data_IF_107594685084
#
_entry.id   IF_107594685084
#
_cell.length_a   1.000
_cell.length_b   1.000
_cell.length_c   1.000
_cell.angle_alpha   90.00
_cell.angle_beta   90.00
_cell.angle_gamma   90.00
#
_symmetry.space_group_name_H-M   'P 1'
#
loop_
_entity.id
_entity.type
_entity.pdbx_description
1 polymer ?
#
# COMPACT_ATOMS: atom_id res chain seq x y z
N UNK A 1 -29.34 5.10 -3.44
CA UNK A 1 -29.08 5.73 -4.63
C UNK A 1 -28.13 5.40 -5.24
N UNK A 2 -28.38 5.48 -6.15
CA UNK A 2 -27.11 4.74 -7.58
C UNK A 2 -26.53 5.52 -7.85
N UNK A 3 -24.73 5.22 -7.35
CA UNK A 3 -23.98 5.51 -7.57
C UNK A 3 -23.67 5.90 -8.89
N UNK A 4 -22.34 6.86 -9.45
CA UNK A 4 -21.61 6.56 -10.95
C UNK A 4 -20.69 5.69 -10.81
N UNK A 5 -20.50 4.99 -11.54
CA UNK A 5 -19.16 4.03 -12.35
C UNK A 5 -18.58 4.24 -12.73
N UNK A 6 -17.71 5.47 -12.13
CA UNK A 6 -16.96 6.23 -13.23
C UNK A 6 -15.57 5.63 -13.67
N UNK A 7 -15.51 4.28 -13.31
CA UNK A 7 -13.96 3.71 -13.88
C UNK A 7 -14.59 3.03 -14.70
N UNK A 8 -15.93 2.78 -15.33
CA UNK A 8 -16.36 1.50 -16.23
C UNK A 8 -17.00 2.68 -17.00
N UNK A 9 -17.03 3.68 -17.24
CA UNK A 9 -17.46 4.51 -18.35
C UNK A 9 -16.36 4.41 -19.53
N UNK A 10 -17.40 5.00 -20.45
CA UNK A 10 -16.41 5.02 -22.16
C UNK A 10 -14.98 5.42 -21.38
N UNK A 11 -14.14 4.96 -22.48
CA UNK A 11 -12.85 5.77 -22.74
C UNK A 11 -12.79 7.17 -23.81
N UNK A 12 -12.47 8.38 -23.32
CA UNK A 12 -12.67 9.73 -23.89
C UNK A 12 -12.29 9.19 -25.32
N UNK A 13 -11.47 7.94 -25.63
CA UNK A 13 -10.45 8.03 -27.26
C UNK A 13 -11.20 6.45 -27.56
N UNK A 14 -11.67 6.47 -28.82
CA UNK A 14 -12.43 5.35 -29.94
C UNK A 14 -11.57 5.07 -30.86
N UNK A 15 -11.69 3.79 -31.46
CA UNK A 15 -11.20 3.42 -32.54
C UNK A 15 -9.71 3.45 -31.85
N UNK A 16 -9.30 2.48 -30.86
CA UNK A 16 -7.77 2.26 -30.40
C UNK A 16 -6.91 1.12 -30.93
N UNK A 17 -7.88 0.35 -31.87
CA UNK A 17 -7.52 -0.51 -32.76
C UNK A 17 -7.15 0.28 -33.91
N UNK A 18 -7.52 1.03 -34.38
CA UNK A 18 -6.70 2.24 -36.01
C UNK A 18 -5.86 3.04 -35.46
N UNK A 19 -5.59 3.63 -33.92
CA UNK A 19 -4.14 4.13 -33.57
C UNK A 19 -2.88 3.35 -34.25
N UNK A 20 -1.90 3.94 -34.45
CA UNK A 20 -0.77 3.81 -34.10
C UNK A 20 0.12 3.57 -33.11
N UNK A 21 0.88 2.81 -32.86
CA UNK A 21 1.65 2.60 -31.52
C UNK A 21 2.27 3.70 -31.02
N UNK A 22 2.43 4.87 -31.75
CA UNK A 22 3.01 6.03 -31.24
C UNK A 22 1.70 7.22 -30.41
N UNK A 23 0.56 6.76 -30.80
CA UNK A 23 -0.69 7.51 -30.64
C UNK A 23 -1.10 6.66 -29.56
N UNK A 24 -1.22 5.56 -29.62
CA UNK A 24 -2.01 4.69 -28.32
C UNK A 24 -0.75 5.01 -27.03
N UNK A 25 0.59 5.21 -27.15
CA UNK A 25 1.84 5.33 -25.93
C UNK A 25 1.49 6.93 -25.22
N UNK A 26 1.16 8.12 -26.39
CA UNK A 26 1.07 9.27 -25.78
C UNK A 26 -0.28 9.36 -25.69
N UNK A 27 -1.50 8.51 -25.85
CA UNK A 27 -2.65 8.95 -25.31
C UNK A 27 -2.69 8.13 -23.99
N UNK A 28 -2.03 7.12 -23.59
CA UNK A 28 -2.23 6.67 -22.45
C UNK A 28 -1.63 7.56 -21.73
N UNK A 29 0.16 7.98 -21.84
CA UNK A 29 0.77 8.73 -20.91
C UNK A 29 -0.38 10.14 -20.36
N UNK A 30 -0.84 10.70 -21.27
CA UNK A 30 -1.91 11.47 -21.16
C UNK A 30 -2.87 11.33 -19.89
N UNK A 31 -3.39 10.25 -20.17
CA UNK A 31 -4.32 9.59 -19.18
C UNK A 31 -3.78 9.55 -17.67
N UNK A 32 -2.87 8.95 -17.80
CA UNK A 32 -1.52 8.47 -16.40
C UNK A 32 -0.97 9.82 -15.94
N UNK A 33 -0.85 10.98 -16.04
CA UNK A 33 -0.41 12.36 -15.89
C UNK A 33 -1.69 13.13 -15.07
N UNK A 34 -2.62 12.53 -15.36
CA UNK A 34 -3.90 12.89 -14.30
C UNK A 34 -4.05 12.37 -13.07
N UNK A 35 -3.51 11.18 -12.44
CA UNK A 35 -3.30 10.35 -11.84
C UNK A 35 -2.55 10.86 -10.16
N UNK A 36 -1.25 11.42 -10.45
CA UNK A 36 -0.97 12.34 -9.15
C UNK A 36 -2.00 13.58 -8.86
N UNK A 37 -3.10 14.18 -9.69
CA UNK A 37 -3.48 14.96 -9.49
C UNK A 37 -5.29 14.55 -8.98
N UNK A 38 -5.26 13.31 -8.93
CA UNK A 38 -6.53 13.09 -8.51
C UNK A 38 -5.98 12.43 -6.87
N UNK A 39 -4.83 11.86 -6.87
CA UNK A 39 -4.17 11.36 -5.61
C UNK A 39 -4.32 13.11 -4.54
N UNK A 40 -3.63 14.11 -5.46
CA UNK A 40 -3.72 15.37 -4.42
C UNK A 40 -5.03 15.46 -3.97
N UNK A 41 -5.76 15.31 -4.26
CA UNK A 41 -7.46 16.02 -4.07
C UNK A 41 -8.40 14.62 -2.78
N UNK A 42 -7.14 13.94 -2.85
CA UNK A 42 -7.54 12.77 -1.55
C UNK A 42 -6.53 13.15 -0.52
N UNK A 43 -5.76 13.83 -0.52
CA UNK A 43 -4.85 13.93 0.63
C UNK A 43 -5.05 14.26 1.74
N UNK A 44 -6.80 15.00 1.97
CA UNK A 44 -7.42 14.91 3.67
C UNK A 44 -8.23 13.98 3.93
N UNK A 45 -8.05 12.84 3.11
CA UNK A 45 -9.14 11.60 3.95
C UNK A 45 -7.59 10.64 3.59
N UNK A 46 -6.53 10.49 3.00
CA UNK A 46 -5.08 10.05 3.54
C UNK A 46 -4.76 9.99 4.77
N UNK A 47 -4.35 11.52 5.06
CA UNK A 47 -4.39 12.27 6.58
C UNK A 47 -4.81 11.46 7.42
N UNK A 48 -6.56 11.46 7.57
CA UNK A 48 -7.45 10.91 8.01
C UNK A 48 -6.98 9.49 8.54
N UNK A 49 -6.89 9.11 8.05
CA UNK A 49 -6.64 7.34 7.84
C UNK A 49 -5.27 7.01 8.07
N UNK A 50 -4.18 7.57 7.83
CA UNK A 50 -3.17 7.38 8.73
C UNK A 50 -2.80 7.74 9.53
N UNK A 51 -3.69 8.78 10.49
CA UNK A 51 -4.11 8.89 11.58
C UNK A 51 -3.98 7.77 12.65
N UNK A 52 -5.13 7.07 12.30
CA UNK A 52 -5.33 5.93 12.94
C UNK A 52 -5.07 5.00 12.85
N UNK A 53 -4.23 4.68 11.36
CA UNK A 53 -2.94 3.43 11.64
C UNK A 53 -2.38 3.51 12.68
N UNK A 54 -1.55 4.98 12.28
CA UNK A 54 0.02 5.30 13.19
C UNK A 54 -0.52 4.92 15.11
N UNK A 55 -1.78 5.49 15.20
CA UNK A 55 -2.09 4.99 16.76
C UNK A 55 -1.79 3.52 16.77
N UNK A 56 -2.81 3.09 16.03
CA UNK A 56 -3.11 1.29 16.22
C UNK A 56 -1.87 0.57 16.31
N UNK A 57 -0.64 1.02 15.29
CA UNK A 57 0.38 0.87 15.29
C UNK A 57 1.36 0.70 16.57
N UNK A 58 1.40 1.98 16.94
CA UNK A 58 2.10 2.32 18.44
C UNK A 58 0.97 1.40 19.68
N UNK A 59 0.05 1.37 19.49
CA UNK A 59 -0.47 0.45 20.18
C UNK A 59 -0.46 -1.50 19.89
N UNK A 60 0.71 -1.41 19.15
CA UNK A 60 1.16 -3.13 19.29
C UNK A 60 0.12 -3.57 17.88
N UNK A 61 -0.62 -3.07 17.42
CA UNK A 61 -1.57 -3.34 16.27
C UNK A 61 -0.98 -3.42 14.67
N UNK A 62 -1.85 -4.47 14.12
CA UNK A 62 -1.59 -4.29 12.34
C UNK A 62 -1.89 -3.73 11.64
N UNK A 63 -1.58 -3.77 10.59
CA UNK A 63 -2.43 -3.12 8.91
C UNK A 63 -2.66 -3.89 8.34
N UNK A 64 -3.57 -4.53 7.77
CA UNK A 64 -4.04 -5.18 7.00
C UNK A 64 -4.69 -4.58 5.28
N UNK A 65 -4.02 -5.07 4.44
CA UNK A 65 -4.53 -4.83 3.18
C UNK A 65 -5.38 -5.82 2.63
N UNK A 66 -6.29 -5.92 2.21
CA UNK A 66 -7.64 -6.53 1.75
C UNK A 66 -8.46 -5.98 0.11
N UNK A 67 -8.32 -7.54 -0.91
CA UNK A 67 -8.24 -7.21 -1.94
C UNK A 67 -8.67 -8.13 -2.99
N UNK A 68 -9.17 -7.41 -4.16
CA UNK A 68 -8.95 -8.78 -5.24
C UNK A 68 -8.26 -8.77 -6.39
N UNK A 69 -8.07 -9.05 -7.42
CA UNK A 69 -7.45 -8.95 -8.61
C UNK A 69 -6.19 -7.89 -8.37
N UNK A 70 -6.10 -6.66 -9.11
CA UNK A 70 -4.47 -6.01 -8.99
C UNK A 70 -4.98 -5.27 -7.89
N UNK A 71 -6.02 -5.22 -7.52
CA UNK A 71 -6.22 -4.03 -5.71
C UNK A 71 -5.16 -5.19 -4.96
N UNK A 72 -6.20 -6.44 -4.71
CA UNK A 72 -5.19 -7.49 -3.74
C UNK A 72 -3.85 -7.40 -4.30
N UNK A 73 -3.46 -7.86 -5.47
CA UNK A 73 -1.93 -7.62 -5.00
C UNK A 73 -1.46 -6.71 -4.80
N UNK A 74 -1.47 -5.19 -5.27
CA UNK A 74 -1.18 -4.09 -5.52
C UNK A 74 -1.08 -3.56 -3.37
N UNK A 75 -1.84 -4.25 -2.89
CA UNK A 75 -1.78 -4.64 -1.35
C UNK A 75 -0.43 -5.52 -0.94
N UNK A 76 -0.41 -6.75 -1.73
CA UNK A 76 0.34 -7.35 -1.37
C UNK A 76 1.90 -6.71 -1.65
N UNK A 77 2.02 -6.41 -2.63
CA UNK A 77 3.08 -5.58 -3.37
C UNK A 77 3.76 -4.36 -1.66
N UNK A 78 2.87 -3.37 -1.65
CA UNK A 78 3.21 -2.80 -0.60
C UNK A 78 3.76 -3.19 0.61
N UNK A 79 2.89 -4.29 1.34
CA UNK A 79 3.05 -4.73 2.51
C UNK A 79 4.29 -5.65 2.59
N UNK A 80 5.07 -6.63 1.35
CA UNK A 80 6.23 -7.17 0.95
C UNK A 80 7.31 -6.00 0.73
N UNK A 81 7.44 -4.73 0.47
CA UNK A 81 8.67 -3.86 0.60
C UNK A 81 8.66 -3.41 2.21
N UNK A 82 7.99 -3.52 2.96
CA UNK A 82 7.77 -2.63 4.42
C UNK A 82 8.71 -3.43 5.37
N UNK A 83 9.03 -4.56 5.35
CA UNK A 83 10.39 -5.14 6.15
C UNK A 83 11.83 -5.39 5.53
N UNK A 84 12.01 -5.14 4.41
CA UNK A 84 13.90 -4.65 3.63
C UNK A 84 13.32 -3.72 3.87
N UNK A 85 12.35 -2.14 3.94
CA UNK A 85 12.64 -0.58 3.82
C UNK A 85 12.87 -0.37 5.35
N UNK A 86 12.32 -0.66 5.95
CA UNK A 86 12.07 -0.33 7.50
C UNK A 86 12.34 -1.21 8.61
N UNK A 87 12.87 -2.40 8.45
CA UNK A 87 13.06 -3.02 9.10
C UNK A 87 12.46 -3.86 10.23
N UNK A 88 10.96 -3.75 10.09
CA UNK A 88 9.68 -4.43 10.57
C UNK A 88 9.48 -6.03 10.32
N UNK A 89 8.81 -6.44 11.08
CA UNK A 89 7.83 -7.87 10.89
C UNK A 89 7.42 -8.40 9.77
N UNK A 90 7.67 -8.93 9.51
CA UNK A 90 6.11 -9.41 8.12
C UNK A 90 5.02 -9.65 8.43
N UNK A 91 4.56 -9.80 10.09
CA UNK A 91 3.34 -9.54 10.04
C UNK A 91 2.38 -8.20 10.15
N UNK A 92 3.45 -6.75 10.59
CA UNK A 92 3.23 -5.60 11.33
C UNK A 92 2.34 -5.48 9.90
N UNK A 93 2.69 -5.29 8.74
CA UNK A 93 1.64 -5.37 7.40
C UNK A 93 0.99 -6.02 6.81
N UNK A 94 0.04 -6.61 6.04
CA UNK A 94 -0.03 -8.11 5.69
C UNK A 94 -1.16 -7.18 4.53
N UNK A 95 -0.59 -8.07 3.19
CA UNK A 95 -1.60 -8.32 2.12
C UNK A 95 -2.38 -9.47 2.11
N UNK A 96 -3.92 -9.15 2.24
CA UNK A 96 -4.77 -10.49 1.58
C UNK A 96 -5.20 -9.99 0.71
N UNK A 97 -4.89 -11.29 -0.46
CA UNK A 97 -5.81 -11.29 -1.69
C UNK A 97 -6.88 -12.14 -2.00
N UNK A 98 -8.24 -11.94 -2.52
CA UNK A 98 -9.59 -12.55 -2.94
C UNK A 98 -8.80 -13.88 -3.49
N UNK A 99 -8.98 -15.38 -2.93
CA UNK A 99 -8.20 -16.26 -4.06
C UNK A 99 -6.77 -17.03 -3.54
N UNK A 100 -6.54 -16.59 -2.37
CA UNK A 100 -5.03 -16.93 -1.47
C UNK A 100 -4.08 -16.42 -2.73
N UNK A 101 -3.26 -17.15 -2.30
CA UNK A 101 -1.49 -17.10 -2.85
C UNK A 101 -1.88 -17.43 -4.40
N UNK A 102 -2.13 -18.10 -4.75
CA UNK A 102 -2.65 -18.71 -5.96
C UNK A 102 -3.10 -17.78 -7.03
N UNK A 103 -3.62 -16.75 -6.54
CA UNK A 103 -4.35 -15.42 -6.96
C UNK A 103 -3.29 -14.24 -7.16
N UNK A 104 -1.91 -14.44 -7.21
CA UNK A 104 -1.17 -13.73 -7.29
C UNK A 104 -0.45 -13.68 -8.88
N UNK A 105 -0.56 -15.16 -8.74
CA UNK A 105 0.01 -15.35 -10.46
C UNK A 105 -1.15 -15.39 -11.63
N UNK A 106 -2.05 -16.02 -11.11
CA UNK A 106 -3.60 -16.09 -11.92
C UNK A 106 -4.46 -15.88 -11.42
N UNK A 107 -5.50 -15.45 -12.49
CA UNK A 107 -6.93 -15.24 -11.67
C UNK A 107 -7.75 -16.36 -11.06
N UNK A 108 -8.46 -16.08 -9.98
CA UNK A 108 -9.38 -17.03 -9.61
C UNK A 108 -10.87 -16.65 -9.39
N UNK A 109 -11.21 -17.17 -10.45
CA UNK A 109 -12.59 -16.85 -10.87
C UNK A 109 -13.61 -16.80 -9.64
N UNK A 110 -14.63 -16.19 -9.26
CA UNK A 110 -15.13 -15.90 -8.34
C UNK A 110 -15.13 -15.47 -7.11
N UNK A 111 -13.70 -15.69 -6.65
CA UNK A 111 -13.29 -15.26 -4.99
C UNK A 111 -13.50 -13.82 -4.73
N UNK A 112 -13.42 -13.31 -5.96
CA UNK A 112 -14.38 -11.48 -5.60
C UNK A 112 -15.48 -11.50 -4.93
N UNK A 113 -16.15 -12.40 -5.39
CA UNK A 113 -17.66 -12.32 -5.33
C UNK A 113 -18.19 -13.03 -3.78
N UNK A 114 -16.81 -13.70 -3.22
CA UNK A 114 -17.46 -14.17 -2.08
C UNK A 114 -17.83 -13.23 -0.50
N UNK A 115 -18.94 -13.66 -0.32
CA UNK A 115 -19.45 -12.44 1.03
C UNK A 115 -18.66 -13.09 2.25
N UNK A 116 -18.05 -14.21 2.20
CA UNK A 116 -17.54 -14.88 3.69
C UNK A 116 -15.92 -14.47 3.76
N UNK A 117 -15.47 -15.03 2.39
CA UNK A 117 -13.98 -15.29 2.27
C UNK A 117 -13.20 -14.01 2.96
N UNK A 118 -13.36 -12.99 2.74
CA UNK A 118 -12.58 -11.99 3.46
C UNK A 118 -12.59 -11.99 5.16
N UNK A 119 -13.69 -12.16 5.34
CA UNK A 119 -13.44 -12.14 6.88
C UNK A 119 -12.59 -13.61 7.41
N UNK A 120 -12.91 -14.26 6.55
CA UNK A 120 -11.99 -16.39 6.79
C UNK A 120 -10.53 -15.77 7.02
N UNK A 121 -10.42 -15.19 5.89
CA UNK A 121 -8.53 -14.96 5.72
C UNK A 121 -8.41 -14.35 6.71
N UNK A 122 -9.29 -13.24 6.74
CA UNK A 122 -8.97 -12.28 8.35
C UNK A 122 -8.70 -12.96 9.83
N UNK A 123 -9.70 -13.94 9.90
CA UNK A 123 -9.39 -14.92 11.27
C UNK A 123 -8.14 -15.54 11.64
N UNK A 124 -7.86 -16.08 10.25
CA UNK A 124 -6.41 -16.95 9.92
C UNK A 124 -5.84 -16.03 10.57
N UNK A 125 -5.67 -14.88 10.38
CA UNK A 125 -4.54 -13.85 11.49
C UNK A 125 -4.67 -13.24 12.45
N UNK A 126 -5.46 -13.88 13.01
CA UNK A 126 -6.35 -13.64 14.51
C UNK A 126 -6.32 -11.95 14.40
N UNK A 127 -7.33 -11.62 13.37
CA UNK A 127 -7.79 -10.69 13.46
C UNK A 127 -8.38 -9.95 14.82
N UNK A 128 -8.46 -8.80 15.76
CA UNK A 128 -8.76 -8.00 16.32
C UNK A 128 -8.68 -6.39 16.66
N UNK A 129 -9.67 -6.16 17.78
CA UNK A 129 -9.75 -4.40 17.75
C UNK A 129 -8.45 -3.38 17.65
N UNK A 130 -7.51 -4.33 17.75
CA UNK A 130 -6.06 -3.71 17.83
C UNK A 130 -5.70 -3.34 16.12
N UNK A 131 -6.44 -4.02 15.23
CA UNK A 131 -5.53 -4.15 13.93
C UNK A 131 -6.74 -2.94 13.27
N UNK A 132 -6.13 -2.56 12.25
CA UNK A 132 -6.71 -1.67 11.14
C UNK A 132 -6.92 -2.46 9.81
N UNK A 133 -7.87 -2.49 8.86
CA UNK A 133 -8.16 -3.46 8.01
C UNK A 133 -8.50 -1.96 6.74
N UNK A 134 -8.07 -2.42 5.76
CA UNK A 134 -8.10 -1.14 4.34
C UNK A 134 -8.34 -2.13 3.21
N UNK A 135 -9.98 -1.68 2.76
CA UNK A 135 -10.21 -2.56 1.50
C UNK A 135 -10.08 -1.95 0.79
N UNK A 136 -9.51 -2.41 -0.53
CA UNK A 136 -9.17 -2.07 -1.87
C UNK A 136 -10.27 -2.53 -3.23
N UNK A 137 -10.72 -1.48 -3.51
CA UNK A 137 -11.38 -1.82 -4.55
C UNK A 137 -11.61 -1.10 -5.83
N UNK A 138 -10.89 -0.62 -7.23
CA UNK A 138 -11.44 0.47 -7.94
C UNK A 138 -12.80 0.85 -8.11
N UNK A 139 -13.67 -0.19 -8.36
CA UNK A 139 -14.51 -0.23 -8.64
C UNK A 139 -15.68 0.10 -7.36
N UNK A 140 -15.34 0.28 -6.23
CA UNK A 140 -15.97 0.18 -5.40
C UNK A 140 -17.13 -1.04 -4.92
N UNK A 141 -17.10 -1.76 -5.37
CA UNK A 141 -18.35 -2.92 -5.16
C UNK A 141 -17.76 -3.94 -5.36
N UNK A 142 -16.69 -4.89 -4.88
CA UNK A 142 -16.35 -5.94 -4.66
C UNK A 142 -16.85 -6.64 -3.35
N UNK A 143 -17.57 -7.87 -3.76
CA UNK A 143 -18.52 -8.42 -2.42
C UNK A 143 -17.23 -9.14 -0.99
N UNK A 144 -16.33 -9.26 -1.92
CA UNK A 144 -15.12 -9.85 -0.68
C UNK A 144 -14.61 -8.96 0.40
N UNK A 145 -14.56 -7.50 -0.65
CA UNK A 145 -14.21 -6.53 0.09
C UNK A 145 -15.02 -5.72 1.43
N UNK A 146 -16.07 -5.38 0.37
CA UNK A 146 -16.89 -5.01 1.49
C UNK A 146 -17.48 -5.64 2.81
N UNK A 147 -18.20 -6.71 2.73
CA UNK A 147 -18.37 -8.07 3.59
C UNK A 147 -17.28 -8.30 4.72
N UNK A 148 -16.58 -8.07 4.34
CA UNK A 148 -15.15 -8.01 5.42
C UNK A 148 -15.20 -6.92 6.11
N UNK A 149 -15.28 -5.44 5.79
CA UNK A 149 -15.56 -4.19 6.47
C UNK A 149 -16.85 -4.53 7.27
N UNK A 150 -17.78 -4.45 6.62
CA UNK A 150 -18.84 -4.61 7.28
C UNK A 150 -18.70 -5.34 8.70
N UNK A 151 -17.81 -6.52 8.52
CA UNK A 151 -17.65 -7.94 9.75
C UNK A 151 -17.37 -7.06 10.62
N UNK A 152 -15.91 -6.34 9.91
CA UNK A 152 -14.85 -5.71 10.75
C UNK A 152 -15.60 -4.70 11.58
N UNK A 153 -16.31 -3.45 11.24
CA UNK A 153 -17.21 -2.71 11.92
C UNK A 153 -18.12 -3.39 13.16
N UNK A 154 -18.64 -4.46 12.91
CA UNK A 154 -19.40 -4.86 13.83
C UNK A 154 -18.79 -5.42 14.84
N UNK A 155 -17.25 -6.00 14.87
CA UNK A 155 -16.24 -6.21 15.58
C UNK A 155 -15.57 -5.16 16.41
N UNK A 156 -16.08 -3.34 16.03
CA UNK A 156 -15.05 -2.93 16.45
C UNK A 156 -13.53 -2.28 16.25
N UNK A 157 -13.31 -3.25 14.82
CA UNK A 157 -11.67 -2.82 14.14
C UNK A 157 -12.36 -1.64 12.61
N UNK A 158 -10.74 -0.55 13.28
CA UNK A 158 -10.76 0.30 12.18
C UNK A 158 -10.88 0.10 10.72
N UNK A 159 -12.03 0.28 10.16
CA UNK A 159 -11.94 0.39 8.66
C UNK A 159 -11.45 1.71 7.97
N UNK A 160 -10.50 1.14 7.03
CA UNK A 160 -10.22 2.16 5.52
C UNK A 160 -10.84 1.57 4.26
N UNK A 161 -10.78 2.55 3.34
CA UNK A 161 -10.75 1.62 2.15
C UNK A 161 -10.10 2.81 1.17
N UNK A 162 -9.66 2.16 -0.13
CA UNK A 162 -9.48 2.76 -1.13
C UNK A 162 -10.16 2.40 -2.17
N UNK A 163 -10.78 3.43 -2.96
CA UNK A 163 -11.70 3.55 -4.55
C UNK A 163 -11.91 4.76 -5.10
N UNK A 164 -12.20 4.39 -6.77
CA UNK A 164 -12.09 5.39 -8.17
C UNK A 164 -12.90 5.96 -8.03
N UNK A 165 -14.51 5.05 -7.41
CA UNK A 165 -15.63 5.82 -7.26
C UNK A 165 -16.13 6.18 -6.47
N UNK A 166 -16.73 7.35 -6.50
CA UNK A 166 -17.41 8.45 -5.69
C UNK A 166 -18.57 7.31 -4.77
N UNK A 167 -18.65 7.78 -3.73
CA UNK A 167 -19.53 7.22 -2.97
C UNK A 167 -20.46 6.01 -2.90
N UNK A 168 -19.00 5.01 -3.25
CA UNK A 168 -19.35 3.94 -3.58
C UNK A 168 -19.68 2.82 -2.15
N UNK A 169 -20.23 1.56 -2.64
CA UNK A 169 -20.91 0.75 -1.21
C UNK A 169 -19.30 0.50 0.09
N UNK A 170 -18.39 0.56 -1.45
CA UNK A 170 -17.20 0.75 -0.36
C UNK A 170 -16.62 1.44 0.36
N UNK A 171 -16.63 2.72 0.21
CA UNK A 171 -16.72 4.23 0.65
C UNK A 171 -17.65 4.55 1.69
N UNK A 172 -19.07 4.17 1.54
CA UNK A 172 -20.09 4.09 2.81
C UNK A 172 -20.12 2.98 3.59
N UNK A 173 -19.39 1.96 3.65
CA UNK A 173 -19.09 1.08 4.41
C UNK A 173 -17.69 1.22 5.44
N UNK A 174 -16.68 1.80 4.92
CA UNK A 174 -15.77 2.17 5.75
C UNK A 174 -15.75 3.59 6.24
N UNK A 175 -15.11 3.15 7.86
CA UNK A 175 -15.09 4.61 8.41
C UNK A 175 -14.10 5.89 7.94
N UNK A 176 -13.34 5.54 7.60
CA UNK A 176 -12.15 6.51 6.85
C UNK A 176 -11.67 6.30 5.43
N UNK A 177 -12.74 6.60 4.48
CA UNK A 177 -12.23 6.45 2.71
C UNK A 177 -11.91 6.79 2.14
N UNK A 178 -11.16 6.58 1.44
CA UNK A 178 -10.07 7.47 0.71
C UNK A 178 -10.69 7.03 -1.05
N UNK A 179 -11.26 8.25 -1.71
CA UNK A 179 -11.71 8.43 -2.72
C UNK A 179 -11.15 8.58 -3.67
N UNK A 180 -10.00 8.49 -4.98
CA UNK A 180 -9.52 9.26 -5.94
C UNK A 180 -10.20 8.81 -6.92
N UNK A 181 -11.06 9.85 -7.51
CA UNK A 181 -11.81 10.04 -8.74
C UNK A 181 -10.69 10.17 -10.14
N UNK A 182 -10.16 9.30 -10.54
CA UNK A 182 -9.31 9.11 -11.37
C UNK A 182 -9.89 9.25 -13.18
N UNK A 183 -11.54 9.29 -13.44
CA UNK A 183 -11.74 9.21 -14.87
C UNK A 183 -11.79 7.79 -15.41
N UNK A 184 -12.83 7.96 -16.23
CA UNK A 184 -12.62 6.73 -17.30
C UNK A 184 -11.10 6.47 -17.62
N UNK A 185 -11.20 4.91 -17.70
CA UNK A 185 -9.91 4.31 -18.47
C UNK A 185 -9.89 4.61 -19.72
N UNK A 186 -8.22 4.62 -19.73
CA UNK A 186 -7.86 4.61 -21.63
C UNK A 186 -8.85 3.09 -22.46
N UNK A 187 -8.61 2.28 -21.86
CA UNK A 187 -8.94 1.27 -21.98
C UNK A 187 -10.38 0.80 -21.04
N UNK A 188 -11.45 0.77 -21.67
CA UNK A 188 -13.10 1.16 -20.85
C UNK A 188 -12.76 -0.21 -19.96
N UNK A 189 -13.26 0.07 -18.72
CA UNK A 189 -12.90 -1.16 -17.57
C UNK A 189 -11.55 -1.80 -16.86
N UNK A 190 -10.71 -1.13 -17.63
CA UNK A 190 -9.29 -1.85 -17.15
C UNK A 190 -8.31 -0.97 -16.44
N UNK A 191 -9.21 -1.22 -15.13
CA UNK A 191 -8.97 -0.31 -14.19
C UNK A 191 -7.41 -1.01 -13.08
N UNK A 192 -6.67 -1.65 -14.11
CA UNK A 192 -5.37 -2.07 -13.35
C UNK A 192 -3.99 -0.86 -13.89
N UNK A 193 -5.15 0.41 -14.86
CA UNK A 193 -4.03 1.49 -15.56
C UNK A 193 -4.36 2.85 -14.25
N UNK A 194 -4.96 3.41 -14.32
CA UNK A 194 -5.27 4.78 -14.15
C UNK A 194 -5.61 4.31 -12.21
N UNK A 195 -6.62 3.55 -12.23
CA UNK A 195 -6.92 3.37 -10.83
C UNK A 195 -5.94 2.27 -10.26
N UNK A 196 -5.56 1.22 -10.87
CA UNK A 196 -4.37 0.63 -9.77
C UNK A 196 -3.38 1.27 -9.51
N UNK A 197 -2.73 2.58 -10.71
CA UNK A 197 -1.74 3.63 -10.46
C UNK A 197 -2.09 4.34 -9.36
N UNK A 198 -3.07 5.15 -8.93
CA UNK A 198 -3.83 6.19 -8.05
C UNK A 198 -3.83 4.91 -6.86
N UNK A 199 -4.23 3.47 -6.57
CA UNK A 199 -3.83 2.79 -5.22
C UNK A 199 -2.45 2.83 -5.14
N UNK A 200 -1.39 2.42 -5.74
CA UNK A 200 -0.50 2.29 -5.62
C UNK A 200 0.52 3.36 -4.68
N UNK A 201 -0.09 4.87 -5.80
CA UNK A 201 0.28 6.21 -5.07
C UNK A 201 -0.22 5.82 -3.52
N UNK A 202 -1.36 5.97 -3.25
CA UNK A 202 -1.85 5.74 -1.92
C UNK A 202 -1.59 5.10 -1.02
N UNK A 203 -1.57 3.52 -1.54
CA UNK A 203 -0.97 3.08 -0.29
C UNK A 203 1.00 3.25 -0.31
N UNK A 204 1.51 3.03 -0.85
CA UNK A 204 2.78 4.00 -0.94
C UNK A 204 2.92 5.20 0.00
N UNK A 205 2.27 6.08 0.28
CA UNK A 205 1.84 7.26 1.61
C UNK A 205 1.53 6.72 2.25
N UNK A 206 0.65 5.60 2.36
CA UNK A 206 -0.04 5.08 3.88
C UNK A 206 1.19 4.58 4.82
N UNK A 207 1.74 3.47 3.95
CA UNK A 207 3.35 2.69 4.44
C UNK A 207 4.11 3.87 5.02
N UNK A 208 4.67 4.43 4.09
CA UNK A 208 5.79 5.18 4.27
C UNK A 208 5.76 6.40 5.24
N UNK A 209 4.43 6.99 4.92
CA UNK A 209 4.38 8.00 6.35
C UNK A 209 3.99 7.71 7.31
N UNK A 210 3.68 6.31 7.88
CA UNK A 210 3.07 5.99 8.82
C UNK A 210 4.57 5.34 9.67
N UNK A 211 5.11 4.40 8.78
CA UNK A 211 6.98 4.09 9.36
C UNK A 211 7.95 5.16 9.72
N UNK A 212 7.36 6.82 8.87
CA UNK A 212 8.27 7.83 9.56
C UNK A 212 7.82 8.60 10.52
N UNK A 213 6.39 8.25 10.83
CA UNK A 213 5.59 8.78 12.46
C UNK A 213 5.92 7.61 13.47
N UNK A 214 6.32 6.44 13.27
CA UNK A 214 6.96 5.31 13.85
C UNK A 214 8.40 5.61 14.23
N UNK A 215 9.09 6.38 13.08
CA UNK A 215 10.65 6.48 13.58
C UNK A 215 11.08 5.60 12.98
N UNK A 216 10.92 5.09 12.49
CA UNK A 216 11.84 4.26 11.60
C UNK A 216 12.78 4.66 10.23
N UNK A 217 12.55 5.95 10.02
CA UNK A 217 13.38 7.10 8.92
C UNK A 217 13.76 8.15 10.18
N UNK A 218 15.44 8.39 9.53
CA UNK A 218 16.04 9.97 10.08
C UNK A 218 16.02 10.12 9.04
N UNK A 219 15.65 11.61 9.34
CA UNK A 219 15.78 12.89 8.14
C UNK A 219 15.30 11.68 7.02
N UNK A 220 15.62 11.89 5.57
CA UNK A 220 15.23 11.30 4.61
C UNK A 220 16.10 10.14 4.48
N UNK A 221 16.50 8.89 5.21
CA UNK A 221 16.79 8.06 5.15
C UNK A 221 16.69 6.98 5.75
N UNK A 222 16.78 5.97 5.75
CA UNK A 222 16.26 4.72 5.77
C UNK A 222 17.09 3.52 6.58
N UNK A 223 17.25 3.96 7.78
CA UNK A 223 18.04 3.84 9.15
C UNK A 223 17.86 2.39 9.54
N UNK A 224 16.54 1.79 9.44
CA UNK A 224 16.44 0.42 9.51
C UNK A 224 15.92 -0.57 8.62
N UNK A 225 17.10 -0.40 7.29
CA UNK A 225 16.50 -1.17 6.50
C UNK A 225 17.24 -2.68 6.84
N UNK A 226 16.69 -3.57 6.17
CA UNK A 226 16.97 -4.98 6.47
C UNK A 226 18.29 -4.83 5.79
N UNK A 227 19.52 -5.94 6.24
CA UNK A 227 20.78 -6.14 5.04
C UNK A 227 20.52 -6.91 4.25
N UNK A 228 19.96 -7.61 3.39
CA UNK A 228 19.37 -8.42 3.16
C UNK A 228 20.06 -9.12 1.71
N UNK A 229 20.84 -7.80 1.22
CA UNK A 229 21.77 -8.20 -0.19
C UNK A 229 22.59 -7.19 -0.12
N UNK A 230 24.27 -7.28 -1.33
CA UNK A 230 25.07 -6.69 -1.36
C UNK A 230 24.91 -5.23 -1.68
N UNK A 231 23.82 -4.83 -2.25
CA UNK A 231 23.21 -3.12 -2.74
C UNK A 231 22.93 -2.65 -1.07
N UNK A 232 22.01 -3.20 -0.43
CA UNK A 232 21.55 -2.94 0.92
C UNK A 232 22.57 -2.50 1.90
N UNK A 233 23.43 -3.72 1.74
CA UNK A 233 24.99 -3.94 2.83
C UNK A 233 25.99 -2.63 2.49
N UNK A 234 25.76 -2.13 0.77
CA UNK A 234 26.52 -1.23 0.35
C UNK A 234 26.09 0.66 0.68
N UNK A 235 24.83 1.03 0.88
CA UNK A 235 23.62 1.42 1.22
C UNK A 235 24.18 2.04 2.50
N UNK A 236 23.94 1.19 3.39
CA UNK A 236 24.56 1.04 4.85
C UNK A 236 25.60 1.75 5.09
N UNK A 237 26.62 1.22 4.34
CA UNK A 237 28.15 1.44 4.74
C UNK A 237 28.61 2.73 4.57
N UNK A 238 27.99 3.30 3.11
CA UNK A 238 27.92 5.09 2.68
C UNK A 238 26.67 5.69 3.76
N UNK A 239 25.92 5.32 4.34
CA UNK A 239 25.03 6.08 5.38
C UNK A 239 25.92 6.33 6.84
N UNK A 240 26.40 5.09 7.12
CA UNK A 240 27.39 5.02 8.36
C UNK A 240 28.56 6.38 8.14
N UNK A 241 29.32 5.99 6.90
CA UNK A 241 30.47 6.48 6.67
C UNK A 241 30.03 8.28 6.77
N UNK A 242 29.37 8.63 6.21
CA UNK A 242 28.21 9.85 5.87
C UNK A 242 28.12 11.03 7.63
N UNK A 243 27.25 9.76 7.96
CA UNK A 243 27.05 10.22 9.02
C UNK A 243 28.50 10.53 10.27
N UNK A 244 28.91 9.34 10.78
CA UNK A 244 30.06 9.62 11.46
C UNK A 244 31.52 10.24 10.88
N UNK A 245 32.02 10.34 9.41
CA UNK A 245 32.73 10.92 8.86
C UNK A 245 33.61 9.98 8.99
N UNK A 246 33.88 8.48 9.09
CA UNK A 246 34.70 7.22 9.31
C UNK A 246 35.04 6.86 7.92
N UNK A 247 36.00 5.76 7.95
CA UNK A 247 36.31 5.02 6.80
C UNK A 247 35.43 4.23 6.37
N UNK A 248 34.86 3.72 4.67
CA UNK A 248 34.20 2.43 4.51
C UNK A 248 34.62 1.35 5.40
N UNK A 249 36.00 0.94 5.49
CA UNK A 249 36.07 0.06 6.18
C UNK A 249 35.93 -0.10 7.51
N UNK A 250 36.11 0.98 8.98
CA UNK A 250 35.16 1.03 10.05
C UNK A 250 33.59 1.13 9.61
N UNK A 251 33.13 1.81 8.77
CA UNK A 251 31.68 1.67 8.47
C UNK A 251 31.17 0.39 8.33
N UNK A 252 31.78 -0.61 7.49
CA UNK A 252 31.60 -1.75 7.05
C UNK A 252 31.39 -2.67 8.71
N UNK A 253 32.65 -2.73 9.37
CA UNK A 253 33.22 -3.68 10.51
C UNK A 253 31.68 -2.98 11.18
N UNK A 254 31.11 -1.73 11.77
CA UNK A 254 30.42 -1.39 12.44
C UNK A 254 29.14 -2.36 12.10
N UNK A 255 28.73 -1.86 10.73
CA UNK A 255 27.43 -2.69 10.32
C UNK A 255 27.24 -3.89 10.11
N UNK A 256 28.49 -4.93 9.91
CA UNK A 256 28.61 -6.20 10.02
C UNK A 256 28.07 -6.50 11.80
N UNK A 257 28.73 -5.56 12.64
CA UNK A 257 28.79 -6.03 14.08
C UNK A 257 27.41 -5.57 14.43
N UNK A 258 26.64 -4.63 14.35
CA UNK A 258 25.28 -4.24 14.70
C UNK A 258 24.37 -4.37 13.73
N UNK A 259 24.47 -5.48 12.75
CA UNK A 259 23.50 -6.03 11.95
C UNK A 259 22.75 -4.60 11.50
N UNK A 260 22.47 -3.51 11.13
CA UNK A 260 21.52 -1.75 11.10
C UNK A 260 22.22 -0.86 11.29
N UNK A 261 21.70 -0.10 10.22
CA UNK A 261 22.50 1.24 10.31
C UNK A 261 22.49 2.22 11.60
N UNK A 262 21.32 2.11 12.21
CA UNK A 262 20.85 2.26 13.15
C UNK A 262 21.69 2.72 14.67
N UNK A 263 21.91 1.40 14.49
CA UNK A 263 22.88 0.67 16.05
C UNK A 263 24.00 0.57 15.53
N UNK A 264 24.54 0.73 14.54
CA UNK A 264 25.68 1.29 14.05
C UNK A 264 26.05 2.54 14.47
N UNK A 265 25.19 3.12 14.39
CA UNK A 265 25.80 4.60 14.52
C UNK A 265 25.52 5.15 16.14
N UNK A 266 24.39 4.48 16.96
CA UNK A 266 24.60 4.93 17.85
C UNK A 266 25.65 4.00 18.49
N UNK A 267 25.90 2.58 18.77
CA UNK A 267 26.77 2.23 19.34
C UNK A 267 27.99 2.98 19.15
N UNK A 268 28.43 3.48 17.99
CA UNK A 268 29.76 4.25 17.48
C UNK A 268 29.43 5.56 18.77
N UNK A 269 28.54 6.31 19.14
CA UNK A 269 28.43 7.34 19.46
C UNK A 269 28.64 7.11 20.70
N UNK A 270 28.17 6.12 20.95
CA UNK A 270 28.46 5.49 22.50
C UNK A 270 29.65 5.17 22.91
N UNK A 271 30.77 5.20 22.51
CA UNK A 271 32.18 4.65 22.47
C UNK A 271 32.24 3.29 21.80
N UNK A 272 31.21 2.57 21.66
CA UNK A 272 31.04 1.23 21.25
C UNK A 272 31.88 0.71 19.69
N UNK A 273 32.74 0.57 19.57
CA UNK A 273 33.44 -0.15 18.18
C UNK A 273 33.58 -1.16 17.34
#
# INVERSE_FOLDING_TARGET
MGFIKTTEQDSNYNHLEKMSVSELLKNINNEDKTVPLAVAQALPQIELLIQQIVNKLNDGGRLFYIGAGTSGRLGILDASECPPTFGVSHDLIVGLIAGGDSAIRKAVEFAEDSLTLGWEDLKAYNINSNDVVVGIAASGTTPYVISALEICNKNNIITGCITCNQNSPLSETAQFPIEVIVGPEFLTGSSRMKAGTAQKLVLNMITTTTMIQLGHVKGNKMVDMQLSNNKLVDRGTKMIMAELNISEKEAKKLLDTFGNVRLAIQNYKNGNK
#
